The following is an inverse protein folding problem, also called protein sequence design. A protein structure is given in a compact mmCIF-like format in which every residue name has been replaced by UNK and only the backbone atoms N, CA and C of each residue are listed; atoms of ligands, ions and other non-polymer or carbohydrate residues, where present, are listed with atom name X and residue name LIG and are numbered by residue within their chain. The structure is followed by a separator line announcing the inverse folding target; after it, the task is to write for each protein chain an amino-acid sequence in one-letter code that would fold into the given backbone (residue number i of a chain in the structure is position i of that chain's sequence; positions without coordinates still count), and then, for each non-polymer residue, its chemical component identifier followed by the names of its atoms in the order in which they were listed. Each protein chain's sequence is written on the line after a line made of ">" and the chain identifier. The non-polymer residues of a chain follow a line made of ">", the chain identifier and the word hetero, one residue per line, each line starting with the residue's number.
data_IF_564522248219
#
_entry.id   IF_564522248219
#
_cell.length_a   1.000
_cell.length_b   1.000
_cell.length_c   1.000
_cell.angle_alpha   90.00
_cell.angle_beta   90.00
_cell.angle_gamma   90.00
#
_symmetry.space_group_name_H-M   'P 1'
#
loop_
_entity.id
_entity.type
_entity.pdbx_description
1 polymer ?
#
# COMPACT_ATOMS: atom_id res chain seq x y z
N UNK A 1 57.06 50.47 3.13
CA UNK A 1 56.11 50.93 3.62
C UNK A 1 55.28 50.11 3.92
N UNK A 2 54.90 50.05 5.49
CA UNK A 2 53.83 49.04 6.62
C UNK A 2 53.53 47.57 6.22
N UNK A 3 54.35 46.89 7.07
CA UNK A 3 54.04 46.58 8.39
C UNK A 3 52.62 46.21 8.91
N UNK A 4 51.92 44.86 9.77
CA UNK A 4 51.77 44.78 10.43
C UNK A 4 50.12 44.11 10.36
N UNK A 5 49.71 42.69 10.72
CA UNK A 5 50.31 41.30 11.60
C UNK A 5 49.47 40.02 11.47
N UNK A 6 50.16 39.15 11.29
CA UNK A 6 49.83 37.76 12.24
C UNK A 6 48.96 37.29 13.15
N UNK A 7 48.59 35.89 12.81
CA UNK A 7 48.30 35.09 14.00
C UNK A 7 47.84 33.82 13.49
N UNK A 8 48.39 33.00 13.36
CA UNK A 8 49.14 32.12 14.18
C UNK A 8 47.48 30.87 14.61
N UNK A 9 47.60 29.94 14.33
CA UNK A 9 47.75 28.83 15.06
C UNK A 9 47.98 27.54 14.74
N UNK A 10 49.04 26.70 14.01
CA UNK A 10 49.15 25.48 13.96
C UNK A 10 48.52 24.31 14.71
N UNK A 11 48.49 22.98 13.96
CA UNK A 11 49.28 21.40 14.18
C UNK A 11 48.86 20.44 13.05
N UNK A 12 50.11 20.50 12.32
CA UNK A 12 50.57 19.26 12.06
C UNK A 12 50.65 18.34 12.95
N UNK A 13 50.74 17.23 13.56
CA UNK A 13 51.65 16.24 13.95
C UNK A 13 51.05 15.02 13.99
N UNK A 14 51.85 14.19 12.64
CA UNK A 14 52.02 12.21 12.92
C UNK A 14 52.78 12.24 13.84
N UNK A 15 52.70 10.64 14.20
CA UNK A 15 54.07 9.86 15.08
C UNK A 15 53.86 9.99 16.73
N UNK A 16 53.65 8.72 16.80
CA UNK A 16 54.38 7.56 17.69
C UNK A 16 53.80 6.51 17.85
N UNK A 17 53.61 5.41 17.60
CA UNK A 17 55.09 3.85 17.84
C UNK A 17 55.01 3.73 19.14
N UNK A 18 53.89 2.62 19.41
CA UNK A 18 53.97 1.50 20.35
C UNK A 18 54.05 0.12 19.89
N UNK A 19 54.96 -0.85 20.02
CA UNK A 19 55.23 -1.84 19.63
C UNK A 19 54.82 -3.05 20.42
N UNK A 20 53.73 -3.53 20.41
CA UNK A 20 53.25 -5.00 21.05
C UNK A 20 52.93 -5.49 22.03
N UNK A 21 52.22 -6.48 22.35
CA UNK A 21 52.55 -7.90 21.98
C UNK A 21 51.30 -8.56 21.04
N UNK A 22 52.49 -9.24 20.34
CA UNK A 22 51.71 -10.75 19.68
C UNK A 22 50.55 -11.29 19.96
N UNK A 23 49.70 -11.84 19.38
CA UNK A 23 48.65 -13.34 19.50
C UNK A 23 46.75 -12.73 19.77
N UNK A 24 46.31 -12.11 18.84
CA UNK A 24 45.05 -12.94 18.83
C UNK A 24 44.80 -13.10 17.59
N UNK A 25 45.14 -14.23 16.88
CA UNK A 25 44.11 -14.87 15.85
C UNK A 25 42.76 -14.94 16.57
N UNK A 26 41.63 -14.52 16.70
CA UNK A 26 40.28 -14.63 16.74
C UNK A 26 39.65 -13.68 15.60
N UNK A 27 38.53 -14.58 14.64
CA UNK A 27 37.07 -14.24 14.42
C UNK A 27 37.78 -12.64 13.05
N UNK A 28 37.95 -13.23 11.72
CA UNK A 28 37.59 -11.98 10.83
C UNK A 28 36.45 -10.88 11.15
N UNK A 29 36.66 -9.68 10.67
CA UNK A 29 35.79 -8.64 10.72
C UNK A 29 34.77 -9.70 9.40
N UNK A 30 33.74 -9.71 10.33
CA UNK A 30 32.44 -9.73 9.14
C UNK A 30 32.32 -8.08 8.88
N UNK A 31 33.12 -8.15 7.85
CA UNK A 31 32.30 -6.88 6.57
C UNK A 31 31.22 -6.55 6.84
N UNK A 32 30.60 -5.41 6.54
CA UNK A 32 29.50 -4.51 6.41
C UNK A 32 28.40 -5.38 5.77
N UNK A 33 27.76 -6.44 5.86
CA UNK A 33 26.77 -7.51 4.47
C UNK A 33 26.03 -6.47 4.16
N UNK A 34 25.36 -5.50 5.42
CA UNK A 34 24.01 -4.97 4.99
C UNK A 34 25.26 -2.98 5.16
N UNK A 35 24.76 -2.53 4.24
CA UNK A 35 24.88 -1.24 3.80
C UNK A 35 23.39 -0.59 3.45
N UNK A 36 23.78 1.03 4.48
CA UNK A 36 22.91 1.86 4.07
C UNK A 36 23.46 2.92 2.98
N UNK A 37 22.23 2.88 2.40
CA UNK A 37 22.25 4.09 0.78
C UNK A 37 22.20 5.78 1.51
N UNK A 38 23.19 6.83 1.40
CA UNK A 38 23.49 7.77 1.32
C UNK A 38 22.13 8.39 1.58
N UNK A 39 21.11 8.24 0.72
CA UNK A 39 19.41 8.84 0.22
C UNK A 39 18.52 7.66 1.35
N UNK A 40 19.11 6.88 1.72
CA UNK A 40 18.26 6.23 2.43
C UNK A 40 16.95 6.26 3.38
N UNK A 41 15.85 6.38 3.00
CA UNK A 41 14.51 6.63 3.66
C UNK A 41 14.39 5.65 5.28
N UNK A 42 14.17 6.52 6.34
CA UNK A 42 13.81 5.83 7.33
C UNK A 42 12.81 6.37 8.04
N UNK A 43 12.19 5.42 7.86
CA UNK A 43 10.59 5.88 8.60
C UNK A 43 10.16 4.94 9.45
N UNK A 44 10.26 6.06 11.00
CA UNK A 44 10.04 4.91 12.35
C UNK A 44 8.74 5.78 12.63
N UNK A 45 7.41 6.15 12.32
CA UNK A 45 6.33 6.79 13.02
C UNK A 45 6.47 6.75 15.10
N UNK A 46 5.86 7.95 15.01
CA UNK A 46 6.08 8.14 16.58
C UNK A 46 4.37 7.54 16.63
N UNK A 47 4.96 5.82 17.47
CA UNK A 47 3.48 5.24 18.26
C UNK A 47 2.98 5.29 19.93
N UNK A 48 2.33 5.83 19.73
CA UNK A 48 1.45 5.76 21.43
C UNK A 48 1.63 4.23 21.91
N UNK A 49 2.15 3.08 21.28
CA UNK A 49 2.87 1.97 21.70
C UNK A 49 2.52 1.17 20.63
N UNK A 50 3.15 0.01 20.66
CA UNK A 50 3.39 -1.70 19.81
C UNK A 50 2.49 -2.69 20.29
N UNK A 51 1.24 -2.84 18.93
CA UNK A 51 0.75 -4.21 19.51
C UNK A 51 0.77 -5.12 18.50
N UNK A 52 0.55 -6.49 19.02
CA UNK A 52 0.14 -7.66 18.62
C UNK A 52 -1.47 -7.39 18.77
N UNK A 53 -1.66 -7.30 17.07
CA UNK A 53 -3.46 -7.30 16.97
C UNK A 53 -3.84 -9.26 16.06
N UNK A 54 -5.14 -8.63 16.33
CA UNK A 54 -6.26 -9.83 15.45
C UNK A 54 -6.90 -9.35 14.88
N UNK A 55 -7.32 -8.97 13.66
CA UNK A 55 -7.99 -8.85 12.78
C UNK A 55 -8.93 -9.91 11.80
N UNK A 56 -10.41 -9.33 12.24
CA UNK A 56 -11.31 -10.55 11.72
C UNK A 56 -12.37 -9.81 10.68
N UNK A 57 -12.65 -9.97 9.62
CA UNK A 57 -13.35 -9.44 8.96
C UNK A 57 -14.97 -9.86 9.16
N UNK A 58 -15.70 -8.27 8.82
CA UNK A 58 -16.88 -8.03 9.57
C UNK A 58 -17.52 -7.45 8.54
N UNK A 59 -18.77 -7.55 8.47
CA UNK A 59 -19.87 -7.03 8.00
C UNK A 59 -20.01 -4.84 8.12
N UNK A 60 -19.44 -4.31 6.95
CA UNK A 60 -18.74 -2.69 7.01
C UNK A 60 -20.30 -1.86 8.18
N UNK A 61 -21.35 -1.84 8.06
CA UNK A 61 -22.03 -1.87 8.74
C UNK A 61 -23.45 -2.55 9.33
N UNK A 62 -23.97 -2.40 9.71
CA UNK A 62 -25.72 -3.16 10.84
C UNK A 62 -26.69 -2.79 9.30
N UNK A 63 -26.09 -2.03 8.26
CA UNK A 63 -27.04 -1.89 7.04
C UNK A 63 -27.10 -3.23 6.53
N UNK A 64 -28.11 -3.59 5.74
CA UNK A 64 -27.98 -4.26 4.55
C UNK A 64 -26.87 -4.16 3.39
N UNK A 65 -25.88 -4.66 2.89
CA UNK A 65 -24.94 -4.46 2.30
C UNK A 65 -25.43 -3.79 0.13
N UNK A 66 -26.52 -4.06 0.10
CA UNK A 66 -27.26 -3.18 -0.89
C UNK A 66 -27.55 -1.98 -0.56
N UNK A 67 -27.87 -1.65 0.80
CA UNK A 67 -28.05 -0.35 1.43
C UNK A 67 -26.74 0.63 1.42
N UNK A 68 -26.05 -0.27 1.63
CA UNK A 68 -24.50 0.46 1.66
C UNK A 68 -24.05 0.58 -0.11
N UNK A 69 -24.29 -0.43 -0.73
CA UNK A 69 -23.96 -0.18 -2.07
C UNK A 69 -24.70 1.84 -2.47
N UNK A 70 -26.04 1.55 -2.17
CA UNK A 70 -26.60 2.83 -2.58
C UNK A 70 -26.09 3.81 -1.73
N UNK A 71 -25.26 4.17 -0.88
CA UNK A 71 -24.84 5.23 -0.27
C UNK A 71 -23.83 5.82 -0.87
N UNK A 72 -22.91 4.57 -1.46
CA UNK A 72 -21.75 4.40 -2.65
C UNK A 72 -21.64 5.66 -4.09
N UNK A 73 -23.01 4.90 -4.24
CA UNK A 73 -23.71 5.42 -5.40
C UNK A 73 -24.41 6.59 -5.33
N UNK A 74 -24.74 6.89 -4.29
CA UNK A 74 -25.35 8.44 -4.30
C UNK A 74 -24.37 9.06 -3.76
N UNK A 75 -23.14 9.36 -2.96
CA UNK A 75 -21.95 10.20 -2.99
C UNK A 75 -20.96 10.09 -3.81
N UNK A 76 -21.34 9.47 -4.94
CA UNK A 76 -20.30 8.88 -6.44
C UNK A 76 -21.07 9.73 -8.00
N UNK A 77 -22.26 9.09 -7.61
CA UNK A 77 -23.28 8.88 -9.29
C UNK A 77 -24.68 9.69 -8.92
N UNK A 78 -24.96 10.06 -7.81
CA UNK A 78 -26.18 10.84 -8.10
C UNK A 78 -26.86 12.05 -8.75
N UNK A 79 -25.49 12.56 -9.14
CA UNK A 79 -25.34 13.55 -10.16
C UNK A 79 -25.40 13.41 -11.79
N UNK A 80 -24.66 12.44 -11.60
CA UNK A 80 -24.34 11.82 -12.93
C UNK A 80 -25.30 10.44 -14.07
N UNK A 81 -26.73 10.03 -13.37
CA UNK A 81 -27.81 9.52 -13.57
C UNK A 81 -29.13 9.53 -12.97
N UNK A 82 -29.50 10.19 -13.85
CA UNK A 82 -31.37 10.18 -13.83
C UNK A 82 -31.98 8.92 -12.25
N UNK A 83 -32.95 9.34 -12.12
CA UNK A 83 -33.20 7.99 -11.18
C UNK A 83 -33.88 7.05 -12.25
N UNK A 84 -33.91 6.74 -13.26
CA UNK A 84 -34.53 5.93 -14.06
C UNK A 84 -33.26 4.98 -14.12
N UNK A 85 -32.41 5.93 -15.36
CA UNK A 85 -30.95 5.15 -15.33
C UNK A 85 -30.71 4.35 -14.04
N UNK A 86 -30.58 4.58 -12.69
CA UNK A 86 -30.50 4.12 -11.34
C UNK A 86 -30.71 2.86 -11.54
N UNK A 87 -32.48 2.90 -11.77
CA UNK A 87 -32.70 1.61 -11.73
C UNK A 87 -32.33 0.44 -12.63
N UNK A 88 -32.32 0.82 -13.87
CA UNK A 88 -31.96 -0.09 -14.98
C UNK A 88 -30.42 -0.47 -15.35
N UNK A 89 -29.51 0.40 -14.32
CA UNK A 89 -28.01 0.60 -14.24
C UNK A 89 -27.36 -0.54 -13.27
N UNK A 90 -27.93 -0.27 -12.18
CA UNK A 90 -27.70 -1.01 -10.77
C UNK A 90 -28.28 -2.43 -10.76
N UNK A 91 -27.24 -3.49 -10.83
CA UNK A 91 -27.38 -5.13 -10.85
C UNK A 91 -26.43 -5.95 -9.97
N UNK A 92 -26.61 -6.90 -9.96
CA UNK A 92 -25.86 -7.75 -8.74
C UNK A 92 -25.57 -9.12 -8.91
N UNK A 93 -24.65 -10.01 -8.20
CA UNK A 93 -24.25 -11.12 -8.76
C UNK A 93 -24.66 -12.01 -7.33
N UNK A 94 -25.63 -13.42 -7.59
CA UNK A 94 -25.92 -13.98 -6.41
C UNK A 94 -26.37 -15.36 -7.29
N UNK A 95 -25.28 -16.36 -6.64
CA UNK A 95 -25.39 -17.66 -6.69
C UNK A 95 -26.72 -18.26 -7.05
N UNK A 96 -27.85 -17.66 -6.27
CA UNK A 96 -29.42 -17.67 -6.07
C UNK A 96 -30.39 -17.65 -7.10
N UNK A 97 -29.38 -16.93 -8.38
CA UNK A 97 -29.84 -16.64 -9.72
C UNK A 97 -29.65 -17.04 -10.88
N UNK A 98 -29.87 -17.57 -11.58
CA UNK A 98 -29.33 -17.53 -12.90
C UNK A 98 -28.97 -16.12 -14.09
N UNK A 99 -27.92 -16.57 -14.60
CA UNK A 99 -27.34 -15.15 -15.15
C UNK A 99 -28.17 -15.32 -16.63
N UNK A 100 -28.77 -14.69 -17.57
CA UNK A 100 -29.38 -14.33 -18.46
C UNK A 100 -28.90 -15.20 -19.58
N UNK A 101 -28.96 -15.30 -20.55
CA UNK A 101 -28.43 -15.47 -22.11
C UNK A 101 -27.84 -14.06 -23.07
N UNK A 102 -28.23 -12.89 -21.88
CA UNK A 102 -27.90 -11.94 -23.04
C UNK A 102 -25.88 -11.44 -22.74
N UNK A 103 -25.69 -10.57 -23.15
CA UNK A 103 -23.87 -9.98 -22.68
C UNK A 103 -24.01 -9.35 -21.30
N UNK A 104 -22.66 -9.33 -20.46
CA UNK A 104 -22.57 -8.93 -20.04
C UNK A 104 -22.23 -7.34 -20.00
N UNK A 105 -22.87 -6.49 -18.92
CA UNK A 105 -23.64 -6.88 -17.21
C UNK A 105 -25.01 -6.73 -17.37
N UNK A 106 -26.12 -7.15 -19.11
CA UNK A 106 -27.17 -7.41 -19.21
C UNK A 106 -27.38 -8.68 -18.59
N UNK A 107 -26.94 -9.70 -18.26
CA UNK A 107 -26.79 -10.40 -18.10
C UNK A 107 -27.58 -10.91 -16.88
N UNK A 108 -27.04 -9.99 -15.82
CA UNK A 108 -27.00 -10.04 -14.40
C UNK A 108 -28.69 -9.62 -14.18
N UNK A 109 -28.93 -9.92 -13.14
CA UNK A 109 -30.62 -9.26 -12.06
C UNK A 109 -30.30 -8.15 -11.65
N UNK A 110 -31.72 -7.58 -12.26
CA UNK A 110 -31.21 -5.43 -11.75
C UNK A 110 -31.60 -5.50 -10.13
N UNK A 111 -31.04 -4.48 -9.68
CA UNK A 111 -31.13 -4.14 -7.84
C UNK A 111 -32.76 -3.98 -7.73
N UNK A 112 -33.38 -3.24 -8.83
CA UNK A 112 -35.05 -2.82 -8.70
C UNK A 112 -35.29 -3.68 -8.31
N UNK A 113 -35.60 -4.94 -9.00
CA UNK A 113 -36.34 -5.97 -8.98
C UNK A 113 -36.65 -6.72 -7.70
N UNK A 114 -35.80 -6.54 -7.05
CA UNK A 114 -34.80 -7.82 -5.73
C UNK A 114 -34.83 -7.36 -4.58
N UNK A 115 -34.75 -5.60 -4.69
CA UNK A 115 -34.35 -5.36 -3.79
C UNK A 115 -35.05 -5.22 -2.13
N UNK A 116 -36.15 -5.56 -1.98
CA UNK A 116 -37.03 -5.99 -0.27
C UNK A 116 -36.46 -7.38 -0.40
N UNK A 117 -35.78 -8.15 -1.04
CA UNK A 117 -35.39 -9.55 -0.59
C UNK A 117 -34.14 -9.20 -0.51
N UNK A 118 -33.33 -8.52 -1.33
CA UNK A 118 -31.59 -8.24 -0.86
C UNK A 118 -31.88 -7.61 0.53
N UNK A 119 -32.75 -6.46 0.72
CA UNK A 119 -32.86 -5.98 2.12
C UNK A 119 -32.98 -6.71 3.10
N UNK A 120 -33.93 -7.55 2.89
CA UNK A 120 -34.34 -8.77 4.29
C UNK A 120 -33.36 -9.41 4.41
N UNK A 121 -32.74 -9.87 3.28
CA UNK A 121 -31.37 -10.83 3.09
C UNK A 121 -31.83 -12.36 3.15
N UNK A 122 -33.31 -12.06 2.44
CA UNK A 122 -33.80 -13.54 1.90
C UNK A 122 -33.26 -14.04 0.85
N UNK A 123 -32.57 -13.23 0.13
CA UNK A 123 -31.35 -13.38 -1.25
C UNK A 123 -29.88 -12.83 -0.99
N UNK A 124 -29.26 -13.79 -1.27
CA UNK A 124 -28.23 -13.07 -1.03
C UNK A 124 -27.59 -13.02 -2.75
N UNK A 125 -26.29 -11.48 -2.29
CA UNK A 125 -25.84 -11.36 -3.10
C UNK A 125 -24.00 -11.37 -2.95
N UNK A 126 -23.31 -11.71 -3.71
CA UNK A 126 -21.99 -11.84 -3.63
C UNK A 126 -21.25 -10.45 -3.92
N UNK A 127 -21.91 -9.63 -5.01
CA UNK A 127 -21.51 -8.33 -5.55
C UNK A 127 -22.54 -7.25 -5.70
N UNK A 128 -21.84 -6.21 -5.79
CA UNK A 128 -23.36 -5.08 -6.32
C UNK A 128 -22.24 -4.41 -7.65
N UNK A 129 -23.27 -3.62 -8.38
CA UNK A 129 -22.68 -3.60 -9.57
C UNK A 129 -23.01 -1.87 -10.25
N UNK A 130 -22.73 -1.26 -10.47
CA UNK A 130 -23.03 -0.21 -11.86
C UNK A 130 -21.83 -0.22 -12.57
N UNK A 131 -21.94 -0.77 -13.67
CA UNK A 131 -20.89 -0.76 -15.55
C UNK A 131 -21.74 0.08 -16.37
N UNK A 132 -20.51 1.25 -16.38
CA UNK A 132 -21.72 2.24 -17.51
C UNK A 132 -20.19 3.17 -17.84
N UNK A 133 -20.74 3.66 -19.71
CA UNK A 133 -19.66 4.06 -20.21
C UNK A 133 -19.61 5.66 -19.47
N UNK A 134 -20.31 5.91 -18.08
CA UNK A 134 -20.59 6.97 -17.73
C UNK A 134 -19.26 6.80 -16.05
N UNK A 135 -19.22 5.59 -15.66
CA UNK A 135 -18.74 5.01 -14.50
C UNK A 135 -18.61 3.84 -14.28
N UNK A 136 -18.11 2.92 -12.91
CA UNK A 136 -18.28 2.02 -12.55
C UNK A 136 -18.37 1.89 -10.91
N UNK A 137 -18.96 1.31 -10.10
CA UNK A 137 -19.11 1.01 -9.16
C UNK A 137 -19.35 -0.25 -8.58
N UNK A 138 -18.32 -0.88 -7.92
CA UNK A 138 -18.60 -2.40 -7.51
C UNK A 138 -18.32 -2.85 -5.79
N UNK A 139 -19.06 -3.15 -5.57
CA UNK A 139 -19.31 -2.93 -4.18
C UNK A 139 -19.55 -4.81 -3.64
N UNK A 140 -18.53 -5.19 -2.99
CA UNK A 140 -18.16 -6.69 -2.64
C UNK A 140 -18.46 -7.17 -1.40
N UNK A 141 -19.15 -7.75 -0.62
CA UNK A 141 -19.22 -8.07 0.95
C UNK A 141 -18.00 -8.71 1.48
N UNK A 142 -16.95 -8.77 2.44
CA UNK A 142 -17.34 -7.48 3.56
C UNK A 142 -17.06 -6.51 3.22
N UNK A 143 -16.63 -5.72 2.00
CA UNK A 143 -16.35 -4.76 1.99
C UNK A 143 -15.70 -4.02 0.82
N UNK A 144 -15.02 -4.97 -0.26
CA UNK A 144 -14.13 -4.70 -0.96
C UNK A 144 -14.76 -3.36 -2.07
N UNK A 145 -14.28 -2.40 -2.57
CA UNK A 145 -14.86 -1.48 -3.09
C UNK A 145 -14.24 -0.84 -4.46
N UNK A 146 -14.68 -0.79 -5.31
CA UNK A 146 -14.21 -0.07 -6.98
C UNK A 146 -14.79 0.66 -6.65
N UNK A 147 -14.77 2.01 -7.04
CA UNK A 147 -15.21 3.02 -7.80
C UNK A 147 -14.11 3.73 -9.20
N UNK A 148 -14.52 3.84 -9.95
CA UNK A 148 -13.84 4.00 -11.41
C UNK A 148 -14.85 5.28 -12.04
N UNK A 149 -14.09 6.05 -12.30
CA UNK A 149 -14.35 7.55 -13.17
C UNK A 149 -15.58 7.99 -13.02
N UNK A 150 -15.97 9.06 -12.33
CA UNK A 150 -17.65 9.92 -12.39
C UNK A 150 -17.08 10.57 -13.60
N UNK A 151 -17.17 9.66 -14.40
CA UNK A 151 -17.12 10.45 -16.06
C UNK A 151 -16.14 11.29 -16.53
N UNK A 152 -15.30 11.73 -15.31
CA UNK A 152 -14.36 12.98 -16.08
C UNK A 152 -13.46 12.34 -16.76
N UNK A 153 -12.07 11.05 -16.36
CA UNK A 153 -11.32 10.71 -17.21
C UNK A 153 -11.58 9.97 -19.09
N UNK A 154 -13.39 10.21 -19.14
CA UNK A 154 -13.38 9.59 -20.35
C UNK A 154 -13.38 11.02 -20.94
N UNK A 155 -13.57 11.95 -20.76
CA UNK A 155 -13.55 13.10 -21.64
C UNK A 155 -11.91 14.05 -21.85
N UNK A 156 -10.98 12.84 -20.99
CA UNK A 156 -9.77 12.84 -21.30
C UNK A 156 -8.81 12.53 -22.91
N UNK A 157 -9.53 11.19 -23.18
CA UNK A 157 -9.06 10.77 -24.44
C UNK A 157 -10.69 10.81 -24.80
N UNK A 158 -10.18 11.47 -26.34
CA UNK A 158 -11.39 11.59 -27.81
C UNK A 158 -11.30 9.79 -27.56
N UNK A 159 -10.68 8.86 -27.15
CA UNK A 159 -10.90 7.61 -27.23
C UNK A 159 -11.55 6.57 -26.54
N UNK A 160 -12.69 5.91 -26.88
CA UNK A 160 -13.67 4.57 -25.81
C UNK A 160 -12.68 4.15 -25.28
N UNK A 161 -11.35 4.28 -24.95
CA UNK A 161 -10.70 3.61 -23.73
C UNK A 161 -10.76 3.32 -22.65
N UNK A 162 -10.85 2.16 -21.50
CA UNK A 162 -10.93 2.35 -20.18
C UNK A 162 -10.26 2.97 -19.14
N UNK A 163 -10.19 3.46 -18.11
CA UNK A 163 -9.25 4.08 -17.50
C UNK A 163 -8.71 2.94 -16.40
N UNK A 164 -9.08 2.31 -16.38
CA UNK A 164 -8.10 0.83 -16.11
C UNK A 164 -6.56 0.82 -16.36
N UNK A 165 -6.29 1.68 -17.91
CA UNK A 165 -4.95 1.34 -17.95
C UNK A 165 -4.52 3.03 -17.80
N UNK A 166 -4.39 3.84 -16.76
CA UNK A 166 -3.55 5.01 -16.59
C UNK A 166 -2.84 4.59 -14.78
N UNK A 167 -3.37 3.22 -14.87
CA UNK A 167 -2.07 2.81 -13.76
C UNK A 167 -0.45 2.59 -15.10
N UNK A 168 0.65 2.67 -14.49
CA UNK A 168 1.51 2.55 -15.46
C UNK A 168 1.49 0.67 -15.89
N UNK A 169 0.99 0.79 -16.72
CA UNK A 169 1.29 -0.91 -17.10
C UNK A 169 2.19 -0.30 -18.52
N UNK A 170 2.54 -2.11 -18.92
CA UNK A 170 3.84 -1.70 -19.90
C UNK A 170 2.67 -1.56 -21.40
N UNK A 171 1.54 -1.16 -21.34
CA UNK A 171 0.72 -1.06 -22.78
C UNK A 171 0.22 0.19 -22.80
N UNK A 172 0.89 1.64 -21.77
CA UNK A 172 1.01 2.77 -21.69
C UNK A 172 1.98 3.32 -21.13
N UNK A 173 2.72 3.60 -21.85
CA UNK A 173 4.06 4.58 -20.92
C UNK A 173 4.08 5.40 -21.28
N UNK A 174 3.07 6.18 -20.41
CA UNK A 174 3.42 7.64 -19.68
C UNK A 174 4.62 7.25 -18.33
N UNK A 175 5.02 8.73 -19.00
CA UNK A 175 6.45 7.96 -17.48
C UNK A 175 5.90 8.71 -16.37
N UNK A 176 5.68 7.78 -15.73
CA UNK A 176 5.31 8.10 -14.57
C UNK A 176 6.57 8.04 -13.43
N UNK A 177 6.26 9.41 -12.79
CA UNK A 177 7.74 9.47 -12.17
C UNK A 177 7.01 8.92 -10.43
N UNK A 178 8.06 8.48 -9.55
CA UNK A 178 7.99 7.65 -8.51
C UNK A 178 8.59 8.50 -7.21
N UNK A 179 7.39 9.11 -6.76
CA UNK A 179 7.70 9.85 -5.31
C UNK A 179 7.90 9.68 -4.00
N UNK A 180 8.22 9.89 -3.49
CA UNK A 180 8.19 9.51 -1.59
C UNK A 180 6.79 10.45 -1.24
N UNK A 181 6.05 9.81 -0.47
CA UNK A 181 4.90 10.46 -0.01
C UNK A 181 5.06 11.68 0.91
N UNK A 182 6.15 12.04 1.30
CA UNK A 182 6.89 12.74 2.27
C UNK A 182 7.17 13.99 1.27
N UNK A 183 7.18 13.56 0.02
CA UNK A 183 7.90 14.96 -0.79
C UNK A 183 7.79 16.32 -0.74
N UNK A 184 8.36 17.01 -0.68
CA UNK A 184 7.76 18.55 -1.12
C UNK A 184 8.28 18.95 -2.93
N UNK A 185 8.04 18.23 -3.29
CA UNK A 185 7.95 18.01 -4.54
C UNK A 185 6.84 18.85 -5.17
N UNK A 186 6.63 19.39 -6.38
CA UNK A 186 5.31 20.29 -6.58
C UNK A 186 5.23 19.42 -8.22
N UNK A 187 4.06 19.51 -8.17
CA UNK A 187 3.09 18.44 -9.43
C UNK A 187 2.02 19.55 -9.89
N UNK A 188 1.35 19.70 -10.83
CA UNK A 188 0.54 20.83 -11.59
C UNK A 188 -0.67 20.20 -11.51
N UNK A 189 -1.78 20.28 -10.64
CA UNK A 189 -3.40 19.53 -10.96
C UNK A 189 -4.01 20.63 -11.60
N UNK A 190 -5.35 20.07 -12.38
CA UNK A 190 -5.75 21.07 -12.84
C UNK A 190 -6.67 21.87 -12.15
N UNK A 191 -6.67 21.49 -10.44
CA UNK A 191 -7.00 23.19 -9.86
C UNK A 191 -5.70 23.66 -9.39
N UNK A 192 -4.45 23.91 -9.15
CA UNK A 192 -3.28 24.39 -9.16
C UNK A 192 -1.94 23.22 -9.25
N UNK A 193 -1.35 24.25 -8.68
CA UNK A 193 0.31 23.73 -8.06
C UNK A 193 0.14 23.20 -6.27
N UNK A 194 0.25 22.02 -6.24
CA UNK A 194 0.66 21.37 -5.39
C UNK A 194 2.13 20.35 -4.85
N UNK A 195 2.42 20.33 -3.41
CA UNK A 195 3.29 19.30 -2.75
C UNK A 195 3.13 17.91 -3.21
N UNK A 196 4.00 16.97 -2.86
CA UNK A 196 2.92 15.85 -2.52
C UNK A 196 2.78 15.48 -1.59
N UNK A 197 3.70 15.93 -0.46
CA UNK A 197 2.99 15.69 0.50
C UNK A 197 1.32 16.68 1.01
N UNK A 198 1.43 17.53 0.70
CA UNK A 198 -0.24 18.31 0.36
C UNK A 198 -1.71 17.42 -0.02
N UNK A 199 -0.92 16.73 -1.36
CA UNK A 199 -1.78 15.86 -2.27
C UNK A 199 -1.62 14.58 -1.65
N UNK A 200 -1.04 13.81 -0.89
CA UNK A 200 -1.49 12.78 0.06
C UNK A 200 -2.12 12.96 1.36
N UNK A 201 -1.97 14.17 1.92
CA UNK A 201 -2.71 14.33 3.07
C UNK A 201 -4.52 14.78 2.76
N UNK A 202 -4.34 15.42 1.43
CA UNK A 202 -5.69 15.37 0.72
C UNK A 202 -5.94 13.84 0.32
N UNK A 203 -5.36 13.37 -0.24
CA UNK A 203 -6.11 11.46 -0.61
C UNK A 203 -6.06 11.35 0.41
N UNK A 204 -5.36 11.12 1.54
CA UNK A 204 -5.72 10.63 2.52
C UNK A 204 -7.20 10.47 3.59
N UNK A 205 -7.40 12.24 3.46
CA UNK A 205 -8.78 12.39 3.97
C UNK A 205 -10.15 12.22 3.20
N UNK A 206 -9.87 12.55 1.86
CA UNK A 206 -10.64 12.17 1.45
C UNK A 206 -11.14 10.46 1.36
N UNK A 207 -10.10 9.25 1.12
CA UNK A 207 -10.06 8.36 1.71
C UNK A 207 -11.13 7.71 3.09
N UNK A 208 -10.55 8.61 3.96
CA UNK A 208 -11.10 8.36 5.10
C UNK A 208 -12.93 8.77 5.45
N UNK A 209 -12.81 10.10 4.37
CA UNK A 209 -14.13 10.45 4.42
C UNK A 209 -15.01 9.43 3.18
N UNK A 210 -15.01 8.64 2.47
CA UNK A 210 -15.41 7.78 1.90
C UNK A 210 -15.65 6.56 2.69
N UNK A 211 -15.26 6.29 3.42
CA UNK A 211 -15.35 5.11 4.53
C UNK A 211 -16.79 4.77 4.85
N UNK A 212 -17.17 3.89 4.60
CA UNK A 212 -18.90 4.08 5.63
C UNK A 212 -18.68 2.83 6.83
N UNK A 213 -17.56 2.47 6.61
CA UNK A 213 -17.12 1.68 7.77
C UNK A 213 -17.37 1.93 8.93
N UNK A 214 -18.14 1.20 10.19
CA UNK A 214 -18.02 1.33 11.51
C UNK A 214 -17.04 1.50 12.49
N UNK A 215 -15.89 1.16 12.00
CA UNK A 215 -14.48 0.52 12.67
C UNK A 215 -13.51 1.43 12.07
N UNK A 216 -13.51 2.98 12.29
CA UNK A 216 -12.55 3.90 12.37
C UNK A 216 -11.21 3.68 12.78
N UNK A 217 -11.00 2.26 12.95
CA UNK A 217 -9.48 1.73 13.85
C UNK A 217 -8.61 2.49 12.42
N UNK A 218 -8.73 1.71 11.34
CA UNK A 218 -7.23 2.22 10.51
C UNK A 218 -7.61 3.49 9.33
N UNK A 219 -6.86 4.37 9.81
CA UNK A 219 -6.34 5.33 8.94
C UNK A 219 -5.89 4.89 7.63
N UNK A 220 -6.46 5.74 6.80
CA UNK A 220 -5.28 5.39 5.22
C UNK A 220 -3.57 6.01 5.04
N UNK A 221 -3.19 5.20 4.93
CA UNK A 221 -1.27 5.43 4.43
C UNK A 221 -0.99 5.58 2.92
N UNK A 222 -0.96 6.32 2.85
CA UNK A 222 -0.02 6.20 1.34
C UNK A 222 1.25 5.83 1.30
N UNK A 223 1.80 5.06 0.54
CA UNK A 223 2.99 4.27 0.52
C UNK A 223 3.65 4.71 -0.49
N UNK A 224 3.16 4.63 -1.81
CA UNK A 224 3.35 5.59 -2.97
C UNK A 224 2.69 6.25 -3.44
N UNK A 225 3.28 7.57 -4.43
CA UNK A 225 2.83 8.32 -5.22
C UNK A 225 3.67 8.16 -6.82
N UNK A 226 2.66 8.01 -7.67
CA UNK A 226 3.01 8.48 -9.22
C UNK A 226 2.92 9.20 -9.69
N UNK A 227 3.18 10.09 -9.91
CA UNK A 227 3.27 11.32 -11.24
C UNK A 227 3.13 11.09 -12.60
N UNK A 228 1.68 11.35 -13.94
CA UNK A 228 2.00 10.54 -14.62
C UNK A 228 1.44 12.00 -15.27
N UNK A 229 1.64 12.44 -16.59
CA UNK A 229 1.54 13.86 -17.51
C UNK A 229 0.55 13.19 -18.08
N UNK A 230 -0.13 13.93 -18.27
CA UNK A 230 -1.92 14.32 -18.73
C UNK A 230 -2.14 14.97 -20.13
N UNK A 231 -0.81 15.56 -20.70
CA UNK A 231 -1.21 16.39 -21.30
C UNK A 231 -0.98 17.66 -21.08
N UNK A 232 0.15 18.14 -20.33
CA UNK A 232 0.54 19.01 -19.74
C UNK A 232 -0.07 19.77 -18.24
N UNK A 233 -1.23 18.25 -17.83
CA UNK A 233 -1.21 18.79 -16.53
C UNK A 233 -0.74 17.31 -15.65
N UNK A 234 -1.25 17.15 -14.88
CA UNK A 234 -0.53 15.85 -13.49
C UNK A 234 -1.55 15.33 -13.68
N UNK A 235 -1.73 13.93 -13.05
CA UNK A 235 -2.73 13.20 -12.11
C UNK A 235 -1.86 12.30 -11.70
N UNK A 236 -2.36 12.07 -10.24
CA UNK A 236 -1.25 11.28 -9.26
C UNK A 236 -2.45 9.95 -9.00
N UNK A 237 -1.29 9.13 -9.18
CA UNK A 237 -1.78 7.61 -8.67
C UNK A 237 -1.39 7.51 -7.37
N UNK A 238 -1.99 6.98 -6.38
CA UNK A 238 -1.52 6.58 -5.13
C UNK A 238 -1.60 5.18 -5.15
N UNK A 239 -0.62 4.44 -4.78
CA UNK A 239 -0.67 3.03 -3.64
C UNK A 239 -0.98 3.02 -1.97
N UNK A 240 -1.98 3.06 -1.87
CA UNK A 240 -1.90 2.70 -0.35
C UNK A 240 -2.43 2.01 0.72
N UNK A 241 -2.18 1.87 1.76
CA UNK A 241 -2.62 0.88 2.94
C UNK A 241 -3.86 1.49 4.20
N UNK A 242 -3.72 0.51 5.21
CA UNK A 242 -3.99 1.09 6.42
C UNK A 242 -2.97 1.62 7.58
N UNK A 243 -2.53 2.31 8.06
CA UNK A 243 -1.97 2.41 9.18
C UNK A 243 -3.14 2.42 10.86
N UNK A 244 -2.21 1.38 11.48
CA UNK A 244 -3.08 1.62 13.14
C UNK A 244 -2.10 2.22 13.93
N UNK A 245 -2.45 3.10 15.12
CA UNK A 245 -1.71 4.14 15.74
C UNK A 245 -0.67 4.77 15.18
N UNK A 246 -0.65 5.50 14.25
CA UNK A 246 0.23 6.05 13.29
C UNK A 246 1.66 4.61 12.50
N UNK A 247 1.73 3.63 12.80
CA UNK A 247 2.23 2.37 12.23
C UNK A 247 1.62 2.26 10.93
N UNK A 248 2.21 2.02 9.73
CA UNK A 248 1.40 1.70 8.60
C UNK A 248 1.55 -0.01 8.52
N UNK A 249 0.68 -0.27 7.65
CA UNK A 249 0.35 -1.97 7.59
C UNK A 249 1.23 -2.15 6.48
N UNK A 250 2.05 -2.87 6.02
CA UNK A 250 3.08 -3.30 4.61
C UNK A 250 2.12 -3.38 3.98
N UNK A 251 2.46 -2.97 2.61
CA UNK A 251 1.86 -2.93 1.54
C UNK A 251 3.22 -3.43 0.33
N UNK A 252 2.34 -4.40 -0.33
CA UNK A 252 3.38 -5.12 -1.31
C UNK A 252 3.62 -3.64 -2.47
N UNK A 253 4.99 -3.49 -3.07
CA UNK A 253 5.37 -2.42 -3.65
C UNK A 253 4.90 -2.92 -5.03
N UNK A 254 3.96 -2.25 -6.07
CA UNK A 254 3.66 -2.56 -7.40
C UNK A 254 5.38 -3.08 -8.34
N UNK A 255 5.31 -3.88 -9.21
CA UNK A 255 6.04 -3.79 -9.84
C UNK A 255 5.64 -2.52 -10.96
N UNK A 256 6.82 -2.42 -12.02
CA UNK A 256 6.91 -1.26 -12.62
C UNK A 256 5.63 -1.53 -14.08
N UNK A 257 5.42 -2.50 -13.72
CA UNK A 257 4.14 -2.96 -14.78
C UNK A 257 2.60 -2.51 -13.89
N UNK A 258 2.83 -2.27 -12.70
CA UNK A 258 1.73 -1.84 -12.06
C UNK A 258 0.85 -3.09 -11.87
N UNK A 259 1.28 -4.59 -12.34
CA UNK A 259 0.65 -5.86 -11.80
C UNK A 259 1.02 -5.65 -10.48
N UNK A 260 -0.19 -5.99 -9.64
CA UNK A 260 0.47 -6.86 -8.33
C UNK A 260 0.97 -8.25 -8.59
N UNK A 261 2.49 -8.70 -7.64
CA UNK A 261 2.68 -9.83 -8.30
C UNK A 261 1.85 -10.48 -7.36
N UNK A 262 0.58 -11.44 -7.34
CA UNK A 262 -0.33 -12.19 -6.93
C UNK A 262 0.70 -13.53 -6.49
N UNK A 263 2.10 -13.40 -6.87
CA UNK A 263 2.67 -14.38 -7.01
C UNK A 263 3.84 -14.48 -5.11
N UNK A 264 3.10 -13.48 -4.20
CA UNK A 264 3.63 -13.49 -2.76
C UNK A 264 3.59 -14.70 -1.89
N UNK A 265 3.30 -15.66 -2.63
CA UNK A 265 3.07 -17.03 -1.90
C UNK A 265 4.61 -18.17 -1.75
N UNK A 266 5.28 -17.58 -0.84
CA UNK A 266 6.60 -18.26 -0.82
C UNK A 266 6.64 -18.99 1.01
N UNK A 267 5.84 -18.74 1.40
CA UNK A 267 6.23 -19.27 2.90
C UNK A 267 5.07 -19.39 3.70
N UNK A 268 3.73 -19.67 3.19
CA UNK A 268 2.57 -19.35 3.65
C UNK A 268 1.92 -18.27 5.18
N UNK A 269 2.80 -17.50 4.70
CA UNK A 269 2.53 -16.15 5.47
C UNK A 269 2.26 -14.84 4.13
N UNK A 270 0.99 -14.67 4.44
CA UNK A 270 0.17 -13.53 3.17
C UNK A 270 0.11 -12.56 3.53
N UNK A 271 1.62 -11.63 3.16
CA UNK A 271 1.47 -10.13 3.54
C UNK A 271 0.92 -9.57 2.62
N UNK A 272 0.08 -9.78 1.72
CA UNK A 272 -0.76 -9.08 0.63
C UNK A 272 -2.18 -9.02 1.10
N UNK A 273 -2.71 -8.07 2.12
CA UNK A 273 -3.77 -8.00 2.49
C UNK A 273 -4.34 -6.48 2.44
N UNK A 274 -4.51 -5.79 0.93
CA UNK A 274 -5.02 -4.73 0.48
C UNK A 274 -4.06 -3.61 0.70
N UNK A 275 -3.18 -3.94 -0.58
CA UNK A 275 -2.61 -2.42 -1.35
C UNK A 275 -3.79 -2.06 -1.86
N UNK A 276 -4.46 -0.91 -2.08
CA UNK A 276 -5.32 0.50 -2.33
C UNK A 276 -4.92 1.15 -3.38
N UNK A 277 -5.89 1.60 -4.11
CA UNK A 277 -5.27 2.29 -5.07
C UNK A 277 -6.31 3.56 -4.88
N UNK A 278 -5.77 4.37 -5.03
CA UNK A 278 -6.60 6.22 -5.38
C UNK A 278 -5.79 6.76 -6.77
N UNK A 279 -6.92 7.67 -7.41
CA UNK A 279 -6.30 8.56 -8.52
C UNK A 279 -7.27 9.89 -8.21
N UNK A 280 -6.20 10.93 -8.08
CA UNK A 280 -6.18 12.12 -8.20
C UNK A 280 -6.14 12.82 -9.39
N UNK A 281 -7.21 13.22 -9.88
CA UNK A 281 -7.06 14.26 -10.94
C UNK A 281 -7.01 15.60 -10.45
N UNK A 282 -7.75 15.94 -9.38
CA UNK A 282 -7.65 17.05 -8.35
C UNK A 282 -7.37 17.28 -6.49
N UNK A 283 -6.95 18.35 -6.17
CA UNK A 283 -6.82 18.27 -4.71
C UNK A 283 -8.34 18.05 -4.38
N UNK A 284 -9.75 17.75 -4.52
CA UNK A 284 -10.59 17.47 -3.84
C UNK A 284 -11.41 16.65 -3.88
N UNK A 285 -11.54 15.54 -4.74
CA UNK A 285 -11.89 14.70 -5.42
C UNK A 285 -10.77 13.63 -5.58
N UNK A 286 -11.27 12.19 -5.23
CA UNK A 286 -11.00 10.88 -5.67
C UNK A 286 -11.90 10.60 -7.07
N UNK A 287 -11.16 10.15 -8.05
CA UNK A 287 -11.61 9.94 -9.74
C UNK A 287 -11.83 8.53 -9.34
N UNK A 288 -11.05 7.92 -8.80
CA UNK A 288 -10.91 6.58 -8.89
C UNK A 288 -10.43 5.78 -7.38
N UNK A 289 -10.80 5.02 -6.80
CA UNK A 289 -10.40 4.23 -5.78
C UNK A 289 -11.12 2.63 -5.74
N UNK A 290 -9.98 1.84 -5.34
CA UNK A 290 -9.79 0.65 -5.65
C UNK A 290 -9.48 0.03 -4.13
N UNK A 291 -9.93 -1.64 -4.17
CA UNK A 291 -9.62 -2.07 -3.03
C UNK A 291 -9.14 -1.47 -1.54
N UNK A 292 -10.44 -0.74 -1.20
CA UNK A 292 -10.83 0.23 0.10
C UNK A 292 -11.91 0.12 0.94
N UNK A 293 -12.18 -0.84 1.70
CA UNK A 293 -13.85 -1.01 2.07
C UNK A 293 -14.13 -1.94 3.28
N UNK A 294 -12.73 -3.27 2.70
CA UNK A 294 -12.86 -4.01 3.79
C UNK A 294 -13.01 -3.78 5.21
N UNK A 295 -14.16 -3.83 5.99
CA UNK A 295 -14.40 -4.03 7.59
C UNK A 295 -13.95 -4.99 8.20
N UNK A 296 -12.79 -4.46 9.13
CA UNK A 296 -12.29 -5.83 9.69
C UNK A 296 -12.78 -4.99 11.27
N UNK A 297 -12.95 -5.86 12.36
CA UNK A 297 -12.42 -5.87 13.67
C UNK A 297 -11.38 -6.06 14.07
N UNK A 298 -10.67 -5.42 15.20
CA UNK A 298 -9.29 -5.03 15.32
C UNK A 298 -9.47 -5.12 16.67
N UNK A 299 -8.38 -6.19 17.94
CA UNK A 299 -8.64 -6.66 18.58
C UNK A 299 -7.38 -6.83 19.19
N UNK A 300 -7.12 -5.74 20.06
CA UNK A 300 -5.61 -5.27 20.86
C UNK A 300 -5.23 -7.03 21.68
N UNK A 301 -4.15 -7.64 21.67
CA UNK A 301 -3.76 -8.72 21.86
C UNK A 301 -3.16 -8.62 22.89
N UNK A 302 -1.95 -8.00 22.73
CA UNK A 302 -0.92 -7.62 23.80
C UNK A 302 -0.03 -6.19 23.55
N UNK A 303 0.29 -5.86 24.61
CA UNK A 303 0.88 -4.24 24.05
C UNK A 303 2.28 -3.94 24.67
N UNK A 304 3.11 -3.98 24.23
CA UNK A 304 5.08 -4.18 24.20
C UNK A 304 4.95 -2.73 24.37
N UNK A 305 5.47 -2.69 25.56
CA UNK A 305 6.14 -1.53 26.23
C UNK A 305 7.35 -0.92 25.50
N UNK A 306 8.03 -1.56 24.72
CA UNK A 306 9.47 -1.95 24.07
C UNK A 306 9.87 -2.52 22.72
N UNK A 307 10.16 -2.35 21.44
CA UNK A 307 9.97 -3.29 20.42
C UNK A 307 11.73 -3.38 20.22
N UNK A 308 12.28 -4.29 19.21
CA UNK A 308 13.47 -4.78 18.84
C UNK A 308 13.81 -3.08 17.95
N UNK A 309 14.60 -2.09 18.52
CA UNK A 309 15.65 -1.02 18.13
C UNK A 309 15.94 -1.35 16.56
N UNK A 310 15.87 -0.65 15.23
CA UNK A 310 16.62 -0.62 14.14
C UNK A 310 18.02 -0.48 14.65
N UNK A 311 18.81 -0.45 14.66
CA UNK A 311 20.32 -0.62 15.28
C UNK A 311 20.68 -2.91 15.79
N UNK A 312 18.85 -3.15 16.17
CA UNK A 312 19.35 -4.37 16.81
C UNK A 312 18.42 -5.33 15.54
N UNK A 313 17.76 -4.79 15.16
CA UNK A 313 17.08 -5.07 13.55
C UNK A 313 18.52 -5.72 12.27
N UNK A 314 19.00 -4.31 12.46
CA UNK A 314 20.02 -4.34 11.60
C UNK A 314 20.98 -5.49 11.93
N UNK A 315 21.61 -5.69 13.29
CA UNK A 315 22.14 -6.75 13.54
C UNK A 315 21.72 -8.07 13.03
N UNK A 316 20.22 -7.97 13.51
CA UNK A 316 19.74 -9.53 12.87
C UNK A 316 19.71 -9.83 11.53
N UNK A 317 19.77 -8.37 10.60
CA UNK A 317 19.69 -8.65 9.20
C UNK A 317 21.14 -9.28 8.72
N UNK A 318 22.08 -8.57 9.43
CA UNK A 318 23.52 -8.64 9.30
C UNK A 318 23.94 -10.35 9.14
N UNK A 319 23.68 -10.64 10.51
CA UNK A 319 23.24 -12.08 11.00
C UNK A 319 22.55 -13.16 10.23
N UNK A 320 21.41 -13.01 9.76
CA UNK A 320 21.10 -13.87 8.85
C UNK A 320 21.57 -14.07 7.35
N UNK A 321 22.31 -12.62 7.24
CA UNK A 321 22.76 -12.89 5.68
C UNK A 321 24.53 -12.87 5.55
N UNK A 322 24.97 -13.51 6.99
CA UNK A 322 26.23 -13.35 6.61
C UNK A 322 27.48 -13.73 5.67
N UNK A 323 26.67 -14.67 4.73
CA UNK A 323 27.38 -15.30 3.47
C UNK A 323 26.83 -14.55 2.64
N UNK A 324 26.37 -13.40 2.79
CA UNK A 324 25.76 -12.28 1.67
C UNK A 324 27.05 -10.80 1.89
N UNK A 325 27.29 -10.77 0.73
CA UNK A 325 28.10 -9.57 0.10
C UNK A 325 27.11 -8.60 -0.98
N UNK A 326 27.33 -7.25 -0.33
CA UNK A 326 26.92 -5.92 -1.06
C UNK A 326 25.04 -6.16 -0.42
N UNK A 327 25.03 -6.13 -0.14
CA UNK A 327 23.28 -5.33 0.04
C UNK A 327 23.37 -4.65 0.51
N UNK A 328 22.53 -3.52 0.04
CA UNK A 328 22.30 -2.14 0.40
C UNK A 328 21.06 -1.70 0.41
N UNK A 329 20.55 -1.16 1.44
CA UNK A 329 19.28 -0.72 2.30
C UNK A 329 19.17 0.46 1.39
N UNK A 330 17.76 0.73 1.22
CA UNK A 330 17.37 2.10 0.09
C UNK A 330 16.38 2.77 1.06
N UNK A 331 15.13 1.92 1.80
CA UNK A 331 14.22 1.86 2.21
C UNK A 331 14.34 1.45 3.89
N UNK A 332 14.28 1.76 4.95
CA UNK A 332 13.50 0.93 6.14
C UNK A 332 12.44 1.80 6.66
N UNK A 333 11.39 0.65 7.36
CA UNK A 333 10.28 1.52 7.77
C UNK A 333 9.58 0.45 8.71
N UNK A 334 9.47 0.84 9.74
CA UNK A 334 8.37 -0.18 11.22
C UNK A 334 6.84 -0.01 10.49
N UNK A 335 6.40 -1.23 10.32
CA UNK A 335 5.44 -1.54 9.76
C UNK A 335 5.07 -2.53 10.21
N UNK A 336 3.38 -2.89 10.10
CA UNK A 336 2.90 -3.69 10.63
C UNK A 336 2.47 -5.10 9.33
N UNK A 337 3.48 -6.68 9.97
CA UNK A 337 2.98 -7.59 8.64
C UNK A 337 1.90 -8.02 9.48
N UNK A 338 1.29 -8.56 8.62
CA UNK A 338 -0.12 -10.14 8.87
C UNK A 338 0.20 -11.38 8.73
N UNK A 339 -0.37 -12.12 9.03
CA UNK A 339 0.00 -13.56 9.14
C UNK A 339 -1.78 -14.05 8.36
N UNK A 340 -2.13 -14.76 7.75
CA UNK A 340 -3.45 -15.04 7.98
C UNK A 340 -3.61 -16.31 8.49
N UNK A 341 -4.65 -16.42 9.66
CA UNK A 341 -5.06 -18.28 10.40
C UNK A 341 -6.02 -18.52 10.16
N UNK A 342 -6.90 -17.75 9.24
CA UNK A 342 -8.33 -18.51 8.71
C UNK A 342 -8.48 -17.88 7.44
N UNK A 343 -9.10 -18.75 6.83
CA UNK A 343 -9.81 -18.05 5.34
C UNK A 343 -11.59 -18.42 5.69
N UNK A 344 -12.29 -18.58 7.00
CA UNK A 344 -13.78 -18.48 6.66
C UNK A 344 -13.99 -18.71 8.39
N UNK A 345 -14.05 -17.61 8.93
CA UNK A 345 -14.05 -15.86 8.20
C UNK A 345 -12.28 -15.86 8.50
N UNK A 346 -12.01 -14.93 7.37
CA UNK A 346 -10.80 -14.50 7.09
C UNK A 346 -10.61 -13.21 8.67
N UNK A 347 -9.26 -14.43 8.92
CA UNK A 347 -8.91 -13.56 9.95
C UNK A 347 -7.14 -13.56 10.08
N UNK A 348 -6.77 -12.60 10.50
CA UNK A 348 -5.11 -12.27 10.10
C UNK A 348 -4.25 -11.89 11.65
N UNK A 349 -3.24 -12.65 12.36
CA UNK A 349 -2.69 -12.41 13.04
C UNK A 349 -1.36 -11.12 12.81
N UNK A 350 -1.25 -9.98 13.55
CA UNK A 350 -1.04 -9.09 13.07
C UNK A 350 0.49 -8.58 14.18
N UNK A 351 1.77 -8.39 13.89
CA UNK A 351 2.54 -7.99 15.04
C UNK A 351 3.43 -6.80 14.04
N UNK A 352 4.18 -6.02 14.84
CA UNK A 352 5.31 -4.77 14.14
C UNK A 352 6.40 -5.57 13.45
N UNK A 353 6.89 -4.93 12.90
CA UNK A 353 8.31 -5.60 11.71
C UNK A 353 9.11 -4.47 11.52
N UNK A 354 10.29 -4.27 11.61
CA UNK A 354 11.11 -3.61 10.76
C UNK A 354 11.34 -4.33 9.34
N UNK A 355 11.10 -3.78 8.41
CA UNK A 355 10.91 -3.61 6.62
C UNK A 355 12.06 -3.15 6.26
N UNK A 356 13.37 -3.69 5.92
CA UNK A 356 14.08 -3.04 4.71
C UNK A 356 14.05 -3.23 2.86
N UNK A 357 14.05 -2.73 2.47
CA UNK A 357 13.82 -2.62 1.08
C UNK A 357 15.51 -2.75 0.36
N UNK A 358 15.89 -3.79 0.15
CA UNK A 358 17.23 -4.15 -0.05
C UNK A 358 17.30 -3.86 -1.39
N UNK A 359 18.41 -3.51 -1.98
CA UNK A 359 19.09 -4.08 -3.38
C UNK A 359 20.67 -5.10 -2.99
N UNK A 360 20.00 -6.27 -3.49
CA UNK A 360 21.63 -7.15 -4.04
C UNK A 360 22.60 -6.59 -4.49
N UNK A 361 23.73 -7.43 -4.30
CA UNK A 361 24.80 -7.03 -5.28
C UNK A 361 24.37 -6.84 -7.06
N UNK A 362 23.72 -7.93 -7.60
CA UNK A 362 22.85 -7.75 -8.86
C UNK A 362 21.98 -6.56 -9.14
N UNK A 363 21.61 -5.54 -8.18
CA UNK A 363 20.70 -5.02 -8.40
C UNK A 363 18.85 -5.46 -8.02
N UNK A 364 19.06 -6.49 -7.56
CA UNK A 364 17.63 -7.60 -7.76
C UNK A 364 17.17 -6.73 -6.58
N UNK A 365 16.07 -6.76 -6.12
CA UNK A 365 15.34 -5.98 -5.44
C UNK A 365 14.61 -7.12 -4.76
N UNK A 366 14.89 -6.95 -2.75
CA UNK A 366 15.02 -7.67 -1.42
C UNK A 366 13.63 -7.24 -0.52
N UNK A 367 13.14 -7.59 -0.09
CA UNK A 367 12.26 -7.10 0.92
C UNK A 367 12.79 -8.07 2.22
N UNK A 368 13.55 -7.21 3.15
CA UNK A 368 14.05 -8.43 4.51
C UNK A 368 13.08 -7.61 5.66
N UNK A 369 12.37 -8.36 6.71
CA UNK A 369 11.52 -8.19 7.14
C UNK A 369 12.34 -9.18 8.96
N UNK A 370 12.27 -7.82 9.53
CA UNK A 370 12.74 -8.71 11.23
C UNK A 370 11.71 -8.34 12.07
N UNK A 371 10.67 -9.34 12.87
CA UNK A 371 9.59 -9.57 13.67
C UNK A 371 10.12 -8.29 14.50
N UNK A 372 9.69 -7.41 14.97
CA UNK A 372 10.05 -6.35 16.10
C UNK A 372 9.66 -7.09 17.84
N UNK A 373 8.78 -8.14 17.61
CA UNK A 373 8.64 -8.83 18.80
C UNK A 373 9.38 -9.49 19.16
N UNK A 374 9.77 -10.58 18.19
CA UNK A 374 9.85 -11.56 18.24
C UNK A 374 11.27 -12.29 17.78
N UNK A 375 12.09 -11.14 17.03
CA UNK A 375 13.00 -11.05 16.68
C UNK A 375 13.71 -11.85 15.11
N UNK A 376 12.56 -12.92 14.66
CA UNK A 376 12.24 -13.70 13.65
C UNK A 376 12.92 -12.67 12.34
N UNK A 377 13.74 -13.31 11.47
CA UNK A 377 14.33 -12.76 10.28
C UNK A 377 13.72 -13.87 9.25
N UNK A 378 12.91 -12.70 8.42
CA UNK A 378 12.71 -13.75 6.97
C UNK A 378 12.59 -12.80 5.96
N UNK A 379 12.59 -12.98 4.48
CA UNK A 379 12.26 -12.23 3.18
C UNK A 379 11.91 -12.74 2.45
N UNK A 380 11.26 -11.91 1.50
CA UNK A 380 10.57 -12.00 0.22
C UNK A 380 11.60 -11.38 -1.00
N UNK A 381 11.29 -12.18 -2.36
CA UNK A 381 11.71 -11.03 -3.57
C UNK A 381 11.17 -10.77 -4.84
N UNK A 382 10.96 -10.41 -5.07
CA UNK A 382 10.20 -9.63 -6.39
C UNK A 382 10.70 -10.64 -7.37
N UNK A 383 9.80 -11.55 -7.70
CA UNK A 383 9.58 -12.24 -9.38
C UNK A 383 10.80 -13.23 -9.82
N UNK A 384 11.30 -14.08 -8.98
CA UNK A 384 11.92 -15.18 -9.57
C UNK A 384 11.73 -16.26 -8.88
N UNK A 385 11.42 -17.41 -9.22
CA UNK A 385 11.79 -18.57 -7.72
C UNK A 385 12.90 -19.09 -8.76
N UNK A 386 13.76 -18.21 -8.35
CA UNK A 386 15.28 -18.59 -7.90
C UNK A 386 15.26 -18.97 -6.73
N UNK A 387 15.20 -20.24 -6.20
CA UNK A 387 16.34 -20.74 -4.93
C UNK A 387 17.57 -20.11 -4.14
N UNK A 388 16.97 -18.93 -3.42
CA UNK A 388 18.26 -18.85 -2.76
C UNK A 388 18.55 -20.11 -2.13
N UNK A 389 19.57 -20.87 -3.04
CA UNK A 389 19.77 -22.07 -2.39
C UNK A 389 20.17 -22.14 -1.40
N UNK A 390 18.68 -22.21 -0.25
CA UNK A 390 19.83 -22.56 1.19
C UNK A 390 19.72 -24.26 1.22
N UNK A 391 21.33 -24.27 0.57
CA UNK A 391 21.91 -25.85 1.42
C UNK A 391 21.08 -25.91 3.16
N UNK A 392 20.17 -26.84 2.77
CA UNK A 392 20.13 -27.29 4.23
C UNK A 392 21.37 -28.28 4.27
N UNK A 393 21.87 -28.02 5.15
CA UNK A 393 22.98 -29.15 5.72
C UNK A 393 22.54 -29.40 7.00
#
# INVERSE_FOLDING_TARGET
>A
MKKITAILVAVLMLTACGDAPDNLKSSGDRADVLRIQEDCIINEPKAEGYYTLELKACAPSDKAAVDVFYEYYDMYFSDVFTPEEKGYQCRFVSDELPASEAEYPDCLPKISDHYSELKAGSLKATSFMLDTPKGELDYRSPGFLHILNRGLTYKLEKQDKYIGMYFPDNLHPRTAEYLDPQSEEKCILPDGEISIGDAVSSAEKLIAETCVSKAKVFEPSVAQVSVTDLGGQNGLAMQFGKKYKGIPFDCAETDSSGVFSGDAYSNGKSYNNMPAYAFLWDSKTLDIMIGYGDSFSCTEKEKHESILSLDEAKKTVCKKFSDYNGLTAYKIELVYISEERSADPVEYFVQPAWKFSINDSHGQRLWVYVNAVTEECFYQSAGHKQKLLISEE
#
